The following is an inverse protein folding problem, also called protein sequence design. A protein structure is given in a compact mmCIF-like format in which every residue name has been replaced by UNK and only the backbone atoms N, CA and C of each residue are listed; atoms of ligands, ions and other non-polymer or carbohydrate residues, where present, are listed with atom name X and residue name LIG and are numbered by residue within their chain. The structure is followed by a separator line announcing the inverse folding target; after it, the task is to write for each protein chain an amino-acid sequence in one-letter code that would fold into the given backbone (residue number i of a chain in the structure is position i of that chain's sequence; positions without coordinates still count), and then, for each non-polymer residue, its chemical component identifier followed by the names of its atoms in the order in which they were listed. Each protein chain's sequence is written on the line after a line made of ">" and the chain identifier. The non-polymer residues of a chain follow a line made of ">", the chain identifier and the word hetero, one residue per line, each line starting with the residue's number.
data_IF_632766218358
#
_entry.id   IF_632766218358
#
_cell.length_a   1.000
_cell.length_b   1.000
_cell.length_c   1.000
_cell.angle_alpha   90.00
_cell.angle_beta   90.00
_cell.angle_gamma   90.00
#
_symmetry.space_group_name_H-M   'P 1'
#
loop_
_entity.id
_entity.type
_entity.pdbx_description
1 polymer ?
#
# COMPACT_ATOMS: atom_id res chain seq x y z
N UNK A 1 77.58 31.36 21.68
CA UNK A 1 76.40 32.23 23.03
C UNK A 1 74.96 31.64 22.81
N UNK A 2 75.09 30.89 23.87
CA UNK A 2 74.65 30.59 25.30
C UNK A 2 73.39 31.48 25.45
N UNK A 3 72.03 30.24 25.30
CA UNK A 3 70.58 31.19 25.83
C UNK A 3 70.40 29.48 26.22
N UNK A 4 69.86 29.06 27.42
CA UNK A 4 69.36 28.85 28.35
C UNK A 4 67.60 28.89 28.36
N UNK A 5 67.66 27.44 28.61
CA UNK A 5 66.22 26.81 28.62
C UNK A 5 65.44 27.29 30.14
N UNK A 6 64.76 27.81 30.15
CA UNK A 6 63.32 27.83 31.15
C UNK A 6 62.77 26.15 31.24
N UNK A 7 62.87 25.69 32.21
CA UNK A 7 61.47 24.30 32.39
C UNK A 7 60.71 25.29 32.95
N UNK A 8 59.36 25.31 32.68
CA UNK A 8 58.20 25.55 33.32
C UNK A 8 57.03 24.26 34.03
N UNK A 9 57.46 23.73 34.71
CA UNK A 9 56.48 22.32 35.14
C UNK A 9 55.08 22.88 35.75
N UNK A 10 54.33 22.68 34.79
CA UNK A 10 52.91 22.87 35.34
C UNK A 10 52.32 21.31 35.95
N UNK A 11 51.93 21.26 37.44
CA UNK A 11 51.33 20.47 37.93
C UNK A 11 49.81 20.36 37.47
N UNK A 12 49.57 19.54 36.27
CA UNK A 12 48.13 19.26 36.22
C UNK A 12 47.52 18.55 37.23
N UNK A 13 46.76 18.92 37.92
CA UNK A 13 46.05 17.99 39.29
C UNK A 13 44.59 17.47 38.34
N UNK A 14 44.49 15.90 38.32
CA UNK A 14 43.48 15.28 37.81
C UNK A 14 42.33 15.30 38.73
N UNK A 15 41.58 15.79 38.39
CA UNK A 15 40.26 16.06 38.78
C UNK A 15 39.37 14.54 38.17
N UNK A 16 39.16 13.88 39.01
CA UNK A 16 38.45 12.45 38.71
C UNK A 16 36.63 12.98 38.88
N UNK A 17 36.83 13.72 37.67
CA UNK A 17 35.03 13.53 37.55
C UNK A 17 34.29 12.54 37.52
N UNK A 18 33.96 11.80 38.64
CA UNK A 18 33.18 10.64 38.21
C UNK A 18 31.56 10.82 37.91
N UNK A 19 31.76 10.46 36.05
CA UNK A 19 29.96 10.75 35.93
C UNK A 19 29.30 9.80 36.27
N UNK A 20 28.86 9.87 37.17
CA UNK A 20 27.64 8.62 37.45
C UNK A 20 26.56 8.56 36.29
N UNK A 21 27.01 7.23 35.60
CA UNK A 21 26.01 7.04 34.48
C UNK A 21 24.24 7.07 34.98
N UNK A 22 23.73 8.17 34.87
CA UNK A 22 22.49 8.36 34.98
C UNK A 22 21.68 7.17 33.33
N UNK A 23 21.42 5.64 33.77
CA UNK A 23 20.52 5.23 33.19
C UNK A 23 19.12 6.07 32.93
N UNK A 24 19.49 6.89 31.43
CA UNK A 24 18.41 7.49 30.48
C UNK A 24 17.30 6.33 30.19
N UNK A 25 16.69 5.64 30.76
CA UNK A 25 15.38 5.13 30.10
C UNK A 25 14.89 6.22 29.19
N UNK A 26 15.45 6.01 28.00
CA UNK A 26 14.60 7.20 26.99
C UNK A 26 13.45 6.53 26.92
N UNK A 27 12.39 6.85 26.95
CA UNK A 27 11.20 7.11 26.99
C UNK A 27 11.12 7.51 25.62
N UNK A 28 11.12 6.62 24.25
CA UNK A 28 10.62 6.72 23.23
C UNK A 28 9.65 8.02 23.16
N UNK A 29 9.45 9.29 23.16
CA UNK A 29 8.60 10.15 22.84
C UNK A 29 7.79 9.66 21.67
N UNK A 30 6.90 9.03 22.03
CA UNK A 30 5.85 8.21 20.49
C UNK A 30 5.45 9.77 19.62
N UNK A 31 5.76 9.29 18.47
CA UNK A 31 4.92 10.84 17.64
C UNK A 31 3.56 10.79 17.52
N UNK A 32 3.51 12.09 17.62
CA UNK A 32 2.07 12.72 17.43
C UNK A 32 1.84 12.68 15.63
N UNK A 33 2.74 12.03 14.59
CA UNK A 33 2.18 11.92 13.39
C UNK A 33 1.78 10.50 13.48
N UNK A 34 0.90 9.99 12.80
CA UNK A 34 0.70 8.93 12.03
C UNK A 34 1.19 8.62 10.73
N UNK A 35 2.11 8.83 10.23
CA UNK A 35 2.62 8.33 8.88
C UNK A 35 2.01 7.50 8.02
N UNK A 36 0.96 7.82 6.95
CA UNK A 36 0.59 6.14 6.39
C UNK A 36 0.62 6.08 4.37
N UNK A 37 1.53 5.46 4.64
CA UNK A 37 2.19 5.02 2.67
C UNK A 37 0.76 4.31 2.01
N UNK A 38 0.41 5.06 1.35
CA UNK A 38 -0.56 5.32 -0.23
C UNK A 38 0.06 5.08 -1.28
N UNK A 39 0.03 4.32 -2.66
CA UNK A 39 0.42 4.88 -3.98
C UNK A 39 -0.32 5.82 -5.09
N UNK A 40 -1.98 6.15 -4.39
CA UNK A 40 -2.21 7.33 -4.85
C UNK A 40 -3.09 6.98 -6.40
N UNK A 41 -2.85 5.56 -6.85
CA UNK A 41 -3.77 5.28 -8.14
C UNK A 41 -4.89 4.50 -8.52
N UNK A 42 -5.61 4.21 -7.21
CA UNK A 42 -5.63 2.69 -6.92
C UNK A 42 -7.45 3.56 -6.62
N UNK A 43 -8.23 3.94 -7.43
CA UNK A 43 -10.04 4.44 -7.05
C UNK A 43 -10.52 2.99 -6.83
N UNK A 44 -10.89 3.08 -6.10
CA UNK A 44 -12.28 3.91 -4.93
C UNK A 44 -11.12 4.15 -3.55
N UNK A 45 -9.92 2.77 -3.77
CA UNK A 45 -9.36 2.89 -2.27
C UNK A 45 -8.75 4.20 -2.15
N UNK A 46 -7.98 4.67 -2.89
CA UNK A 46 -6.68 5.86 -3.03
C UNK A 46 -6.75 6.42 -4.32
N UNK A 47 -6.81 7.65 -4.55
CA UNK A 47 -6.24 8.51 -5.43
C UNK A 47 -5.87 9.61 -5.47
N UNK A 48 -4.90 10.76 -6.27
CA UNK A 48 -4.04 11.77 -5.68
C UNK A 48 -5.43 12.77 -6.62
N UNK A 49 -5.65 14.14 -6.02
CA UNK A 49 -6.15 14.98 -6.69
C UNK A 49 -5.30 16.12 -6.29
N UNK A 50 -5.54 17.71 -6.97
CA UNK A 50 -5.17 18.91 -7.05
C UNK A 50 -6.15 19.34 -5.81
N UNK A 51 -7.18 19.18 -5.12
CA UNK A 51 -7.95 19.87 -4.13
C UNK A 51 -8.24 18.81 -2.68
N UNK A 52 -8.80 19.96 -2.04
CA UNK A 52 -9.03 19.20 -0.76
C UNK A 52 -11.35 18.54 -1.11
N UNK A 53 -11.22 18.43 -2.29
CA UNK A 53 -12.72 18.26 -2.77
C UNK A 53 -12.99 16.54 -1.69
N UNK A 54 -14.37 16.32 -1.39
CA UNK A 54 -14.62 14.76 -0.92
C UNK A 54 -14.07 14.73 0.16
N UNK A 55 -13.70 15.11 1.09
CA UNK A 55 -12.66 15.04 2.11
C UNK A 55 -11.19 14.47 2.18
N UNK A 56 -11.03 14.97 0.66
CA UNK A 56 -9.15 14.02 0.54
C UNK A 56 -8.47 15.01 1.64
N UNK A 57 -7.17 14.90 1.85
CA UNK A 57 -6.36 14.87 2.92
C UNK A 57 -5.01 15.48 1.93
N UNK A 58 -4.34 16.61 2.84
CA UNK A 58 -3.32 17.28 2.17
C UNK A 58 -1.97 15.72 2.20
N UNK A 59 -1.78 15.55 1.28
CA UNK A 59 -0.01 15.05 1.79
C UNK A 59 0.68 15.60 1.50
N UNK A 60 2.46 14.46 1.74
CA UNK A 60 3.30 15.25 2.14
C UNK A 60 4.28 16.11 0.94
N UNK A 61 3.38 15.84 -0.35
CA UNK A 61 3.82 16.32 -1.62
C UNK A 61 3.50 17.73 -2.22
N UNK A 62 2.32 17.98 -1.91
CA UNK A 62 1.82 19.61 -1.85
C UNK A 62 0.04 18.70 -2.47
N UNK A 63 0.04 18.37 -2.89
CA UNK A 63 -1.06 17.80 -3.66
C UNK A 63 -2.46 17.32 -2.31
N UNK A 64 -3.39 16.27 -2.57
CA UNK A 64 -4.32 15.63 -2.03
C UNK A 64 -4.83 14.38 -2.35
N UNK A 65 -4.57 13.69 -1.32
CA UNK A 65 -5.39 12.36 -1.46
C UNK A 65 -6.70 12.07 -0.93
N UNK A 66 -7.52 11.50 -1.52
CA UNK A 66 -8.93 10.88 -1.27
C UNK A 66 -9.09 9.25 -1.48
N UNK A 67 -10.78 8.90 -1.13
CA UNK A 67 -10.28 7.69 -1.68
C UNK A 67 -11.06 6.83 0.35
N UNK A 68 -11.41 5.58 0.24
CA UNK A 68 -11.55 5.16 1.14
C UNK A 68 -10.90 4.80 1.99
N UNK A 69 -9.27 4.11 1.68
CA UNK A 69 -8.39 4.01 2.67
C UNK A 69 -8.10 5.30 3.07
N UNK A 70 -8.28 6.62 2.82
CA UNK A 70 -8.00 7.95 3.04
C UNK A 70 -8.77 8.26 4.41
N UNK A 71 -10.03 7.58 4.42
CA UNK A 71 -11.60 7.77 5.34
C UNK A 71 -10.90 6.67 6.70
N UNK A 72 -10.22 5.24 6.19
CA UNK A 72 -10.27 4.48 7.15
C UNK A 72 -8.68 4.88 7.46
N UNK A 73 -7.72 5.80 7.47
CA UNK A 73 -6.78 6.24 7.68
C UNK A 73 -6.49 7.40 8.82
N UNK A 74 -7.72 8.25 8.73
CA UNK A 74 -8.38 9.15 9.36
C UNK A 74 -9.08 8.80 10.71
N UNK A 75 -9.67 7.44 10.63
CA UNK A 75 -10.43 7.04 11.79
C UNK A 75 -9.16 6.38 12.61
N UNK A 76 -8.23 5.78 12.13
CA UNK A 76 -6.90 5.03 12.75
C UNK A 76 -6.41 5.77 13.59
N UNK A 77 -5.72 6.92 12.25
CA UNK A 77 -4.92 8.56 13.50
C UNK A 77 -5.73 8.76 14.52
N UNK A 78 -7.11 9.34 14.17
CA UNK A 78 -7.86 9.68 15.45
C UNK A 78 -8.32 8.87 16.66
N UNK A 79 -8.37 7.70 16.36
CA UNK A 79 -8.18 5.94 17.41
C UNK A 79 -7.30 6.26 18.42
N UNK A 80 -5.73 6.22 17.91
CA UNK A 80 -4.67 6.61 18.31
C UNK A 80 -4.01 7.67 18.91
N UNK A 81 -5.09 9.00 18.51
CA UNK A 81 -4.78 10.45 19.12
C UNK A 81 -3.59 10.81 18.75
N UNK A 82 -3.78 10.67 17.28
CA UNK A 82 -2.61 11.27 16.17
C UNK A 82 -2.74 12.02 15.45
N UNK A 83 -2.43 12.97 14.61
CA UNK A 83 -1.96 13.73 13.56
C UNK A 83 -1.91 13.04 12.06
N UNK A 84 -2.80 12.84 11.51
CA UNK A 84 -2.43 11.99 10.22
C UNK A 84 -1.82 12.92 9.20
N UNK A 85 -0.71 12.27 8.50
CA UNK A 85 0.16 12.92 7.35
C UNK A 85 0.43 11.51 6.28
N UNK A 86 -0.64 11.66 5.13
CA UNK A 86 0.00 10.44 3.99
C UNK A 86 1.14 11.10 3.04
N UNK A 87 1.89 9.60 3.05
CA UNK A 87 2.77 9.70 2.13
C UNK A 87 2.85 9.22 1.11
N UNK A 88 2.64 9.67 -0.44
CA UNK A 88 2.66 8.92 -1.61
C UNK A 88 4.28 8.47 -1.78
N UNK A 89 3.88 6.83 -1.96
CA UNK A 89 5.38 6.39 -2.74
C UNK A 89 4.52 5.43 -3.50
N UNK A 90 5.30 5.22 -4.81
CA UNK A 90 4.94 4.09 -5.60
C UNK A 90 5.01 2.78 -5.12
N UNK A 91 3.60 2.22 -6.19
CA UNK A 91 2.93 0.79 -4.86
C UNK A 91 4.45 -0.25 -4.47
N UNK A 92 5.98 -0.34 -5.33
CA UNK A 92 6.92 -1.53 -5.14
C UNK A 92 7.61 -0.55 -4.25
N UNK A 93 7.43 0.67 -3.97
CA UNK A 93 8.16 1.11 -2.77
C UNK A 93 7.36 1.10 -1.44
N UNK A 94 6.22 0.85 -1.06
CA UNK A 94 5.30 0.95 -0.27
C UNK A 94 6.22 0.26 0.66
N UNK A 95 6.23 -1.24 0.67
CA UNK A 95 6.24 -2.12 1.49
C UNK A 95 7.88 -1.92 2.31
N UNK A 96 9.17 -2.23 0.99
CA UNK A 96 10.39 -2.40 1.83
C UNK A 96 10.77 -1.14 1.93
N UNK A 97 10.96 0.02 0.45
CA UNK A 97 11.36 0.97 0.89
C UNK A 97 10.95 2.22 1.77
N UNK A 98 9.72 2.19 1.95
CA UNK A 98 8.71 3.07 2.91
C UNK A 98 8.85 2.52 4.69
N UNK A 99 7.89 1.27 4.69
CA UNK A 99 7.46 0.83 5.53
C UNK A 99 8.63 0.07 6.53
N UNK A 100 9.30 -0.56 5.62
CA UNK A 100 10.66 -1.57 6.46
C UNK A 100 12.01 -0.23 6.36
N UNK A 101 12.12 0.61 5.75
CA UNK A 101 12.74 1.88 6.45
C UNK A 101 12.33 2.97 7.51
N UNK A 102 11.22 2.70 7.71
CA UNK A 102 10.63 3.68 8.62
C UNK A 102 10.05 5.11 8.12
N UNK A 103 10.14 5.19 6.94
CA UNK A 103 9.77 6.04 6.38
C UNK A 103 8.26 6.34 6.54
N UNK A 104 7.70 5.79 6.85
CA UNK A 104 6.03 4.93 6.97
C UNK A 104 6.00 4.90 7.86
N UNK A 105 5.06 4.59 9.02
CA UNK A 105 4.43 3.53 10.07
C UNK A 105 3.22 2.54 9.68
N UNK A 106 2.35 2.48 9.00
CA UNK A 106 1.58 2.14 8.21
C UNK A 106 1.72 2.15 6.69
N UNK A 107 0.68 0.80 5.96
CA UNK A 107 0.40 1.22 4.77
C UNK A 107 -0.90 0.86 4.79
N UNK A 108 -2.03 1.57 3.75
CA UNK A 108 -3.38 1.82 3.62
C UNK A 108 -3.58 1.82 2.10
N UNK A 109 -3.32 0.83 1.61
CA UNK A 109 -3.62 0.84 0.21
C UNK A 109 -3.78 0.17 -0.39
N UNK A 110 -4.83 -0.31 -0.04
CA UNK A 110 -5.91 -1.18 -1.15
C UNK A 110 -5.16 -2.98 -0.64
N UNK A 111 -4.36 -3.03 -0.01
CA UNK A 111 -3.41 -4.14 -0.04
C UNK A 111 -4.15 -5.31 0.54
N UNK A 112 -3.86 -6.55 0.20
CA UNK A 112 -4.19 -7.70 0.74
C UNK A 112 -3.09 -8.56 1.21
N UNK A 113 -3.78 -9.27 2.61
CA UNK A 113 -2.25 -9.94 3.67
C UNK A 113 -2.50 -11.10 2.99
N UNK A 114 -1.58 -11.39 2.14
CA UNK A 114 -1.38 -12.27 1.14
C UNK A 114 -0.47 -12.96 2.55
N UNK A 115 -0.02 -14.65 1.86
CA UNK A 115 0.59 -15.12 2.79
C UNK A 115 2.23 -15.25 2.62
N UNK A 116 2.89 -14.84 1.60
CA UNK A 116 3.78 -14.35 1.06
C UNK A 116 4.49 -12.76 2.09
N UNK A 117 3.30 -11.85 1.82
CA UNK A 117 3.76 -10.61 2.91
C UNK A 117 3.63 -10.61 4.26
N UNK A 118 2.89 -11.97 5.05
CA UNK A 118 2.98 -12.07 6.05
C UNK A 118 3.93 -12.73 6.98
N UNK A 119 4.91 -13.00 5.80
CA UNK A 119 6.35 -13.54 6.08
C UNK A 119 7.06 -12.30 7.03
N UNK A 120 6.96 -11.24 6.20
CA UNK A 120 7.62 -9.86 6.63
C UNK A 120 7.01 -8.55 7.14
N UNK A 121 5.66 -8.81 7.26
CA UNK A 121 4.83 -7.90 8.15
C UNK A 121 4.02 -8.27 8.93
N UNK A 122 3.11 -7.74 9.49
CA UNK A 122 2.21 -8.24 10.04
C UNK A 122 0.79 -7.24 9.88
N UNK A 123 -0.26 -7.75 9.65
CA UNK A 123 -1.39 -7.33 9.08
C UNK A 123 -2.69 -7.19 9.79
N UNK A 124 -3.30 -6.44 10.17
CA UNK A 124 -4.70 -5.88 11.00
C UNK A 124 -5.61 -7.19 10.06
N UNK A 125 -7.06 -7.01 11.37
CA UNK A 125 -8.30 -7.85 10.44
C UNK A 125 -8.50 -6.76 9.11
N UNK A 126 -9.20 -7.25 8.27
CA UNK A 126 -9.32 -7.00 7.03
C UNK A 126 -10.73 -6.09 7.46
N UNK A 127 -9.99 -4.79 6.89
CA UNK A 127 -11.67 -3.61 6.72
C UNK A 127 -12.27 -3.60 5.07
N UNK A 128 -12.41 -4.44 4.29
CA UNK A 128 -12.75 -4.42 3.39
C UNK A 128 -12.39 -6.25 2.64
N UNK A 129 -14.00 -6.62 2.31
CA UNK A 129 -13.82 -8.22 1.66
C UNK A 129 -14.06 -7.67 -0.12
N UNK A 130 -12.95 -8.48 -1.11
CA UNK A 130 -13.25 -8.01 -2.77
C UNK A 130 -13.43 -9.65 -3.18
N UNK A 131 -13.57 -9.22 -4.22
CA UNK A 131 -13.47 -10.47 -5.51
C UNK A 131 -12.91 -9.60 -6.55
N UNK A 132 -11.99 -10.90 -7.32
CA UNK A 132 -11.44 -10.69 -8.41
C UNK A 132 -12.24 -10.92 -9.59
N UNK A 133 -12.10 -9.97 -10.48
CA UNK A 133 -12.43 -9.77 -11.69
C UNK A 133 -11.55 -8.90 -13.03
N UNK A 134 -11.90 -9.58 -14.08
CA UNK A 134 -11.14 -8.95 -15.52
C UNK A 134 -12.14 -8.06 -16.39
N UNK A 135 -11.08 -6.78 -16.00
CA UNK A 135 -11.62 -5.39 -16.97
C UNK A 135 -11.09 -5.78 -18.23
N UNK A 136 -12.26 -5.41 -19.99
CA UNK A 136 -12.21 -5.70 -20.67
C UNK A 136 -11.88 -4.33 -21.35
N UNK A 137 -12.12 -4.39 -22.73
CA UNK A 137 -12.83 -3.25 -23.36
C UNK A 137 -14.28 -3.70 -23.78
N UNK A 138 -14.97 -2.34 -23.44
CA UNK A 138 -16.16 -3.20 -23.68
C UNK A 138 -16.91 -3.43 -24.75
N UNK A 139 -16.67 -3.22 -26.35
CA UNK A 139 -16.62 -3.67 -27.38
C UNK A 139 -15.93 -4.65 -27.88
N UNK A 140 -14.89 -5.10 -27.04
CA UNK A 140 -13.41 -6.10 -27.12
C UNK A 140 -14.26 -7.40 -28.01
N UNK A 141 -13.40 -8.28 -27.56
CA UNK A 141 -13.31 -9.93 -28.29
C UNK A 141 -14.12 -10.48 -26.80
N UNK A 142 -13.43 -10.16 -25.74
CA UNK A 142 -13.30 -10.60 -24.98
C UNK A 142 -14.82 -9.91 -23.86
N UNK A 143 -15.44 -9.00 -24.32
CA UNK A 143 -16.51 -8.48 -23.10
C UNK A 143 -17.90 -8.92 -23.40
N UNK A 144 -18.04 -10.17 -23.35
CA UNK A 144 -18.95 -11.24 -23.51
C UNK A 144 -18.25 -12.34 -22.65
N UNK A 145 -17.46 -12.52 -22.11
CA UNK A 145 -16.82 -14.08 -21.81
C UNK A 145 -17.61 -14.09 -20.10
N UNK A 146 -18.18 -15.48 -19.81
CA UNK A 146 -18.57 -15.93 -18.98
C UNK A 146 -18.10 -16.86 -18.05
N UNK A 147 -16.86 -17.27 -18.55
CA UNK A 147 -16.07 -18.10 -18.04
C UNK A 147 -14.57 -18.07 -17.95
N UNK A 148 -13.54 -18.48 -17.11
CA UNK A 148 -12.22 -18.12 -16.91
C UNK A 148 -11.46 -18.70 -18.65
N UNK A 149 -12.28 -19.71 -18.81
CA UNK A 149 -11.55 -20.07 -20.51
C UNK A 149 -12.03 -19.44 -21.54
N UNK A 150 -12.73 -18.37 -21.43
CA UNK A 150 -13.08 -17.49 -22.58
C UNK A 150 -12.27 -16.68 -22.98
N UNK A 151 -10.92 -16.38 -22.06
CA UNK A 151 -9.98 -15.46 -21.96
C UNK A 151 -9.00 -16.38 -23.28
N UNK A 152 -8.84 -17.60 -23.79
CA UNK A 152 -8.26 -18.10 -24.72
C UNK A 152 -7.57 -16.60 -25.73
N UNK A 153 -6.26 -17.11 -25.58
CA UNK A 153 -5.33 -16.12 -26.71
C UNK A 153 -5.36 -14.38 -26.01
N UNK A 154 -5.89 -13.87 -25.01
CA UNK A 154 -5.99 -12.79 -24.76
C UNK A 154 -4.63 -12.62 -23.99
N UNK A 155 -4.15 -11.13 -24.48
CA UNK A 155 -3.12 -10.88 -23.62
C UNK A 155 -3.54 -10.16 -22.26
N UNK A 156 -3.37 -10.68 -21.29
CA UNK A 156 -3.73 -10.05 -19.89
C UNK A 156 -2.38 -9.63 -19.04
N UNK A 157 -3.04 -8.69 -18.07
CA UNK A 157 -1.96 -8.19 -17.30
C UNK A 157 -2.35 -7.82 -15.98
N UNK A 158 -1.70 -7.71 -15.11
CA UNK A 158 -2.23 -6.95 -13.65
C UNK A 158 -1.07 -6.21 -13.38
N UNK A 159 -1.52 -5.96 -12.08
CA UNK A 159 -0.08 -4.80 -11.44
C UNK A 159 1.19 -5.71 -10.89
N UNK A 160 2.01 -5.23 -10.90
CA UNK A 160 3.41 -6.09 -9.93
C UNK A 160 3.40 -6.07 -9.03
N UNK A 161 4.01 -7.45 -8.64
CA UNK A 161 3.87 -7.82 -7.20
C UNK A 161 2.50 -8.27 -6.35
N UNK A 162 1.29 -8.20 -7.16
CA UNK A 162 0.43 -8.94 -6.47
C UNK A 162 -0.40 -9.98 -7.24
N UNK A 163 -1.22 -10.19 -5.99
CA UNK A 163 -2.16 -11.21 -6.34
C UNK A 163 -2.51 -11.88 -7.73
N UNK A 164 -3.07 -10.31 -7.86
CA UNK A 164 -4.11 -9.90 -8.94
C UNK A 164 -2.52 -10.71 -10.82
N UNK A 165 -1.88 -10.81 -10.59
CA UNK A 165 -0.83 -10.83 -11.45
C UNK A 165 -0.64 -12.82 -11.22
N UNK A 166 -0.58 -13.23 -10.54
CA UNK A 166 -0.15 -14.62 -10.68
C UNK A 166 -2.05 -15.37 -10.66
N UNK A 167 -2.82 -14.47 -10.58
CA UNK A 167 -4.32 -15.77 -10.60
C UNK A 167 -4.16 -15.88 -12.27
N UNK A 168 -3.52 -14.85 -12.80
CA UNK A 168 -3.76 -14.63 -14.37
C UNK A 168 -3.81 -16.35 -15.05
N UNK A 169 -2.68 -16.90 -14.42
CA UNK A 169 -2.55 -18.52 -14.85
C UNK A 169 -3.89 -19.33 -15.01
N UNK A 170 -4.63 -18.91 -14.31
CA UNK A 170 -6.38 -19.11 -13.72
C UNK A 170 -6.84 -19.44 -15.30
N UNK A 171 -6.43 -18.38 -16.34
CA UNK A 171 -7.32 -18.16 -17.19
C UNK A 171 -6.36 -18.51 -18.31
N UNK A 172 -7.24 -20.28 -18.99
CA UNK A 172 -7.03 -20.98 -19.39
C UNK A 172 -6.25 -20.81 -20.87
N UNK A 173 -5.25 -20.59 -21.47
CA UNK A 173 -4.94 -20.15 -22.82
C UNK A 173 -4.48 -18.89 -23.25
N UNK A 174 -5.06 -18.17 -22.15
CA UNK A 174 -4.71 -16.17 -21.94
C UNK A 174 -3.29 -16.33 -22.26
N UNK A 175 -2.38 -15.51 -22.21
CA UNK A 175 -1.11 -14.98 -22.46
C UNK A 175 -0.47 -13.82 -21.91
N UNK A 176 -0.30 -14.67 -20.59
CA UNK A 176 -0.01 -13.29 -19.67
C UNK A 176 1.27 -12.53 -20.18
N UNK A 177 0.68 -11.12 -20.06
CA UNK A 177 2.11 -10.10 -20.61
C UNK A 177 2.64 -9.86 -19.51
N UNK A 178 3.69 -8.79 -19.85
CA UNK A 178 4.29 -8.53 -18.29
C UNK A 178 3.65 -7.31 -17.68
N UNK A 179 3.81 -7.56 -16.26
CA UNK A 179 3.09 -6.80 -15.04
C UNK A 179 3.10 -5.22 -15.30
N UNK A 180 2.59 -4.35 -15.23
CA UNK A 180 2.68 -3.21 -14.93
C UNK A 180 2.70 -2.61 -13.66
N UNK A 181 3.25 -1.11 -13.61
CA UNK A 181 3.53 -0.72 -12.16
C UNK A 181 2.37 0.20 -11.58
N UNK A 182 0.97 0.21 -12.15
CA UNK A 182 -0.32 1.19 -11.60
C UNK A 182 -1.48 0.41 -12.60
N UNK A 183 -2.32 0.65 -11.78
CA UNK A 183 -3.90 0.75 -12.53
C UNK A 183 -4.17 1.66 -13.65
N UNK A 184 -3.71 3.18 -13.25
CA UNK A 184 -3.89 3.75 -14.34
C UNK A 184 -3.04 3.63 -15.52
N UNK A 185 -2.04 3.07 -15.52
CA UNK A 185 -0.98 2.44 -16.83
C UNK A 185 -1.51 1.26 -17.49
N UNK A 186 -2.16 -0.01 -16.81
CA UNK A 186 -3.34 -0.84 -17.17
C UNK A 186 -4.24 -0.25 -18.41
N UNK A 187 -5.03 0.84 -17.57
CA UNK A 187 -5.95 1.16 -17.86
C UNK A 187 -5.52 2.31 -19.24
N UNK A 188 -4.88 2.73 -19.63
CA UNK A 188 -3.95 3.34 -21.08
C UNK A 188 -3.91 2.31 -21.73
N UNK A 189 -2.87 0.91 -21.23
CA UNK A 189 -2.54 0.19 -22.28
C UNK A 189 -4.16 -0.64 -23.00
N UNK A 190 -5.18 -0.91 -22.32
CA UNK A 190 -5.91 -1.44 -22.50
C UNK A 190 -7.47 -0.64 -23.24
N UNK A 191 -6.79 1.13 -23.25
CA UNK A 191 -7.58 1.74 -23.86
C UNK A 191 -7.07 2.28 -25.50
N UNK A 192 -5.47 1.91 -25.32
CA UNK A 192 -5.06 1.68 -26.57
C UNK A 192 -4.55 0.31 -27.35
N UNK A 193 -5.37 -0.85 -26.63
CA UNK A 193 -5.11 -2.06 -27.38
C UNK A 193 -3.85 -3.05 -27.33
N UNK A 194 -3.22 -2.61 -26.60
CA UNK A 194 -1.60 -3.08 -26.25
C UNK A 194 -1.81 -4.13 -25.26
N UNK A 195 -3.10 -4.66 -24.60
CA UNK A 195 -3.59 -5.88 -23.86
C UNK A 195 -5.00 -6.07 -24.06
N UNK A 196 -5.75 -7.05 -24.04
CA UNK A 196 -6.92 -7.40 -23.58
C UNK A 196 -7.87 -7.41 -22.74
N UNK A 197 -7.27 -7.16 -21.63
CA UNK A 197 -7.93 -7.11 -20.26
C UNK A 197 -6.37 -6.95 -19.03
N UNK A 198 -6.65 -6.60 -18.26
CA UNK A 198 -6.46 -6.80 -16.75
C UNK A 198 -7.08 -7.28 -15.14
N UNK A 199 -6.17 -7.51 -14.57
CA UNK A 199 -7.08 -8.37 -13.27
C UNK A 199 -7.02 -7.10 -12.18
N UNK A 200 -8.34 -7.07 -11.47
CA UNK A 200 -8.45 -5.86 -10.59
C UNK A 200 -9.35 -6.86 -9.69
N UNK A 201 -9.24 -5.79 -8.17
CA UNK A 201 -10.60 -6.24 -7.30
C UNK A 201 -12.08 -5.38 -8.12
N UNK A 202 -13.39 -5.89 -7.68
CA UNK A 202 -14.43 -5.40 -8.05
C UNK A 202 -14.77 -3.87 -8.30
N UNK A 203 -14.18 -3.37 -7.08
CA UNK A 203 -14.29 -1.70 -7.03
C UNK A 203 -13.53 -1.09 -7.64
N UNK A 204 -12.34 -1.06 -7.87
CA UNK A 204 -11.01 -0.52 -8.99
C UNK A 204 -11.89 -0.88 -10.37
N UNK A 205 -12.27 -2.23 -10.35
CA UNK A 205 -13.15 -2.18 -11.84
C UNK A 205 -14.09 -1.39 -12.57
N UNK A 206 -15.05 -1.64 -11.30
CA UNK A 206 -16.42 -0.43 -11.13
C UNK A 206 -16.00 0.71 -11.60
N UNK A 207 -14.58 1.05 -10.57
CA UNK A 207 -14.54 2.91 -10.70
C UNK A 207 -13.81 2.97 -12.06
N UNK A 208 -13.15 1.94 -12.54
CA UNK A 208 -12.16 2.31 -14.26
C UNK A 208 -13.30 2.34 -14.74
N UNK A 209 -15.13 1.25 -15.13
CA UNK A 209 -15.71 1.55 -15.88
C UNK A 209 -16.25 2.52 -16.14
N UNK A 210 -16.82 3.44 -14.63
CA UNK A 210 -17.31 4.65 -14.12
C UNK A 210 -16.65 5.63 -14.97
N UNK A 211 -15.29 5.79 -15.06
CA UNK A 211 -14.41 6.88 -15.28
C UNK A 211 -14.38 6.74 -16.82
N UNK A 212 -14.53 5.55 -17.15
CA UNK A 212 -14.07 5.22 -18.35
C UNK A 212 -15.00 4.45 -19.27
N UNK A 213 -16.23 4.80 -19.87
CA UNK A 213 -17.50 4.29 -20.92
C UNK A 213 -17.16 3.41 -21.90
N UNK A 214 -15.91 3.29 -22.38
CA UNK A 214 -15.14 1.97 -23.22
C UNK A 214 -14.80 0.72 -22.31
N UNK A 215 -14.93 0.74 -21.32
CA UNK A 215 -13.91 -0.51 -20.00
C UNK A 215 -15.66 -0.81 -19.89
N UNK A 216 -14.98 -2.19 -19.23
CA UNK A 216 -16.34 -3.26 -18.75
C UNK A 216 -15.23 -4.51 -17.80
N UNK A 217 -16.44 -4.33 -16.88
CA UNK A 217 -15.21 -5.73 -16.04
C UNK A 217 -16.37 -6.92 -15.73
N UNK A 218 -15.27 -8.36 -16.32
CA UNK A 218 -16.52 -9.57 -16.06
C UNK A 218 -16.38 -9.90 -14.61
N UNK A 219 -17.46 -10.54 -13.86
CA UNK A 219 -17.56 -10.98 -12.42
C UNK A 219 -17.98 -12.71 -12.65
N UNK A 220 -17.30 -12.58 -12.57
CA UNK A 220 -18.17 -15.08 -12.79
C UNK A 220 -18.93 -15.46 -12.11
N UNK A 221 -19.50 -14.58 -11.28
CA UNK A 221 -20.61 -14.71 -10.04
C UNK A 221 -19.35 -15.51 -8.73
N UNK A 222 -19.96 -15.80 -7.87
CA UNK A 222 -19.91 -16.63 -6.47
C UNK A 222 -19.20 -17.96 -6.56
N UNK A 223 -17.83 -18.21 -6.71
CA UNK A 223 -17.20 -19.48 -6.16
C UNK A 223 -17.21 -20.57 -8.05
N UNK A 224 -17.43 -19.08 -9.48
CA UNK A 224 -17.17 -19.34 -10.30
C UNK A 224 -15.67 -18.46 -11.08
N UNK A 225 -15.72 -17.59 -10.08
CA UNK A 225 -14.17 -17.09 -10.53
C UNK A 225 -12.90 -17.48 -10.37
N UNK A 226 -11.94 -16.76 -10.00
CA UNK A 226 -10.60 -17.03 -9.27
C UNK A 226 -10.66 -17.69 -8.34
N UNK A 227 -9.41 -18.68 -8.14
CA UNK A 227 -9.38 -19.40 -6.84
C UNK A 227 -8.29 -18.67 -6.05
N UNK A 228 -8.44 -18.54 -4.71
CA UNK A 228 -7.59 -18.08 -4.00
C UNK A 228 -7.66 -18.77 -2.46
N UNK A 229 -6.45 -18.16 -1.58
CA UNK A 229 -6.46 -18.85 -0.39
C UNK A 229 -7.71 -17.74 0.74
N UNK A 230 -8.16 -18.42 1.43
CA UNK A 230 -9.08 -17.41 2.31
C UNK A 230 -8.43 -15.97 2.51
N UNK A 231 -9.08 -15.19 2.73
CA UNK A 231 -8.70 -13.91 3.39
C UNK A 231 -7.94 -13.13 2.26
N UNK A 232 -7.11 -13.68 1.34
CA UNK A 232 -6.12 -13.33 0.27
C UNK A 232 -6.28 -12.21 -0.81
N UNK A 233 -7.81 -11.96 -1.12
CA UNK A 233 -8.39 -10.61 -1.50
C UNK A 233 -8.83 -9.85 -0.44
N UNK A 234 -9.25 -9.76 0.62
CA UNK A 234 -9.30 -9.18 1.18
C UNK A 234 -8.48 -7.66 1.57
N UNK A 235 -8.34 -6.76 2.07
CA UNK A 235 -8.32 -5.60 2.42
C UNK A 235 -7.72 -5.30 3.60
N UNK A 236 -6.23 -4.99 4.26
CA UNK A 236 -6.21 -4.92 5.16
C UNK A 236 -4.80 -3.99 5.63
N UNK A 237 -4.82 -3.44 6.93
CA UNK A 237 -3.38 -2.63 7.06
C UNK A 237 -2.36 -3.42 6.98
N UNK A 238 -1.55 -2.90 6.55
CA UNK A 238 0.24 -3.64 7.17
C UNK A 238 0.76 -2.41 8.11
N UNK A 239 1.47 -3.15 8.94
CA UNK A 239 2.79 -2.84 9.55
C UNK A 239 3.83 -3.54 9.45
N UNK A 240 4.74 -2.90 10.21
CA UNK A 240 5.96 -3.86 10.34
C UNK A 240 6.07 -4.64 10.88
N UNK A 241 7.08 -5.86 11.02
CA UNK A 241 7.15 -7.20 11.34
C UNK A 241 7.24 -6.83 13.16
N UNK A 242 6.69 -7.55 13.70
CA UNK A 242 6.41 -7.41 15.12
C UNK A 242 6.26 -6.28 15.95
N UNK A 243 4.74 -5.88 15.38
CA UNK A 243 4.24 -4.84 15.19
C UNK A 243 2.82 -5.15 16.49
N UNK A 244 2.53 -5.94 17.07
CA UNK A 244 1.50 -6.74 17.63
C UNK A 244 0.41 -5.94 18.35
N UNK A 245 1.09 -4.93 19.01
CA UNK A 245 0.57 -4.07 19.84
C UNK A 245 0.13 -3.02 19.55
N UNK A 246 0.75 -2.48 18.17
CA UNK A 246 0.01 -1.78 17.02
C UNK A 246 -1.02 -1.95 16.25
N UNK A 247 -0.93 -3.21 15.94
CA UNK A 247 -2.06 -4.40 15.21
C UNK A 247 -3.18 -4.56 15.84
N UNK A 248 -3.18 -4.80 17.24
CA UNK A 248 -4.18 -4.78 18.71
C UNK A 248 -4.85 -3.50 18.63
N UNK A 249 -4.15 -2.91 18.62
CA UNK A 249 -4.71 -1.19 19.00
C UNK A 249 -5.67 -0.54 17.76
N UNK A 250 -5.24 -0.82 16.17
CA UNK A 250 -5.86 -0.61 15.24
C UNK A 250 -7.51 -1.83 14.85
N UNK A 251 -7.19 -3.22 15.51
CA UNK A 251 -8.49 -4.14 14.90
C UNK A 251 -9.46 -3.59 15.97
N UNK A 252 -8.98 -2.91 17.37
CA UNK A 252 -10.27 -2.33 18.11
C UNK A 252 -10.64 -1.29 17.81
N UNK A 253 -9.73 -0.03 16.69
CA UNK A 253 -10.74 0.73 16.00
C UNK A 253 -11.40 -0.04 15.12
N UNK A 254 -11.19 -0.63 14.17
CA UNK A 254 -11.38 -1.10 12.71
C UNK A 254 -12.73 -1.66 13.46
N UNK A 255 -12.93 -2.66 14.49
CA UNK A 255 -14.20 -3.04 14.88
C UNK A 255 -15.67 -2.06 15.33
N UNK A 256 -15.02 -1.03 15.42
CA UNK A 256 -16.50 0.50 15.57
C UNK A 256 -16.92 1.16 13.86
N UNK A 257 -16.67 0.49 13.27
CA UNK A 257 -16.29 0.68 11.82
C UNK A 257 -17.27 -0.28 10.87
#
# INVERSE_FOLDING_TARGET
>A
MKKLNLVLLALMAFVIFSCGAKNVNGTKTESKVLKVGMDGGYAPFNWFQGDNSKGAVKNATNGYCGGYDVEIAKLVAKGLGKDLQIVQTDWDGLLGPALGAGKVDIVIAGMSPTEERKTNLDFTDSYYKSDLVVVVGKDGKYANAKTLNDFKDAKITAQLNTLHYTVIDQLIGAKKVTAMESFPAMIVALSSKKIDGYISERPGAMAAELSNPNLKYIYFGEGQGFKYATNEVDVAIATKKGSPELVSKINEILKGI
#
